data_IF_630132464344
#
_entry.id   IF_630132464344
#
_cell.length_a   1.000
_cell.length_b   1.000
_cell.length_c   1.000
_cell.angle_alpha   90.00
_cell.angle_beta   90.00
_cell.angle_gamma   90.00
#
_symmetry.space_group_name_H-M   'P 1'
#
loop_
_entity.id
_entity.type
_entity.pdbx_description
1 polymer ?
#
# COMPACT_ATOMS: atom_id res chain seq x y z
N UNK A 1 1.52 -22.19 -21.90
CA UNK A 1 2.29 -21.78 -23.14
C UNK A 1 3.82 -21.08 -22.62
N UNK A 2 4.53 -21.96 -23.09
CA UNK A 2 5.87 -21.69 -22.54
C UNK A 2 6.94 -20.54 -23.21
N UNK A 3 6.90 -19.36 -22.80
CA UNK A 3 7.71 -18.31 -23.79
C UNK A 3 9.58 -18.74 -23.15
N UNK A 4 10.28 -19.12 -24.04
CA UNK A 4 11.97 -19.43 -23.82
C UNK A 4 11.88 -17.88 -24.09
N UNK A 5 12.65 -17.43 -23.52
CA UNK A 5 14.32 -16.48 -23.34
C UNK A 5 15.34 -16.59 -24.17
N UNK A 6 15.03 -16.23 -24.59
CA UNK A 6 16.49 -16.94 -25.80
C UNK A 6 18.08 -15.76 -25.28
N UNK A 7 18.82 -16.43 -24.86
CA UNK A 7 19.83 -16.01 -24.53
C UNK A 7 21.19 -15.64 -25.86
N UNK A 8 21.34 -14.65 -25.88
CA UNK A 8 22.40 -14.22 -27.53
C UNK A 8 23.40 -14.08 -27.38
N UNK A 9 24.58 -14.94 -27.36
CA UNK A 9 26.00 -15.21 -26.89
C UNK A 9 26.47 -14.63 -28.15
N UNK A 10 27.64 -13.24 -27.97
CA UNK A 10 28.25 -12.51 -28.82
C UNK A 10 29.35 -13.32 -28.98
N UNK A 11 30.18 -13.87 -29.79
CA UNK A 11 31.43 -13.95 -30.04
C UNK A 11 32.26 -13.44 -31.02
N UNK A 12 33.09 -12.67 -30.35
CA UNK A 12 34.12 -11.94 -31.19
C UNK A 12 35.24 -12.35 -31.43
N UNK A 13 35.71 -12.33 -33.15
CA UNK A 13 36.49 -13.39 -33.62
C UNK A 13 38.47 -12.31 -33.47
N UNK A 14 38.95 -13.31 -33.63
CA UNK A 14 40.21 -12.70 -33.21
C UNK A 14 40.87 -12.47 -34.40
N UNK A 15 41.42 -11.42 -35.11
CA UNK A 15 42.08 -11.24 -36.38
C UNK A 15 43.80 -11.03 -36.09
N UNK A 16 44.39 -12.23 -36.78
CA UNK A 16 46.12 -12.41 -36.39
C UNK A 16 46.34 -11.60 -37.03
N UNK A 17 46.91 -10.53 -37.71
CA UNK A 17 48.19 -9.92 -38.31
C UNK A 17 49.11 -10.04 -38.14
N UNK A 18 50.01 -11.02 -39.13
CA UNK A 18 51.76 -11.27 -39.20
C UNK A 18 52.49 -10.39 -40.25
N UNK A 19 53.12 -9.24 -39.51
CA UNK A 19 54.28 -8.54 -40.62
C UNK A 19 55.36 -8.27 -39.96
N UNK A 20 56.24 -8.78 -40.86
CA UNK A 20 57.61 -9.21 -40.78
C UNK A 20 58.89 -8.07 -40.15
N UNK A 21 59.93 -8.87 -39.91
CA UNK A 21 60.85 -7.81 -39.39
C UNK A 21 61.35 -6.85 -40.21
N UNK A 22 61.79 -5.64 -39.52
CA UNK A 22 62.91 -4.55 -39.98
C UNK A 22 64.14 -4.63 -38.69
N UNK A 23 64.90 -4.83 -38.89
CA UNK A 23 66.32 -4.30 -37.87
C UNK A 23 66.48 -3.32 -37.75
N UNK A 24 66.81 -2.58 -36.58
CA UNK A 24 67.48 -1.28 -36.59
C UNK A 24 68.13 -1.21 -35.70
N UNK A 25 69.39 -0.53 -35.19
CA UNK A 25 70.25 -0.52 -33.63
C UNK A 25 69.39 1.22 -33.33
N UNK A 26 69.55 0.63 -31.83
CA UNK A 26 69.32 1.62 -31.03
C UNK A 26 69.89 3.07 -30.46
N UNK A 27 69.06 3.83 -30.41
CA UNK A 27 69.77 5.40 -29.60
C UNK A 27 69.14 5.21 -28.36
N UNK A 28 70.71 5.62 -27.81
CA UNK A 28 70.65 5.73 -25.90
C UNK A 28 69.39 5.79 -24.88
N UNK A 29 68.88 5.28 -24.03
CA UNK A 29 67.61 5.28 -23.22
C UNK A 29 68.12 6.60 -22.32
N UNK A 30 67.10 7.44 -22.28
CA UNK A 30 67.09 8.41 -21.07
C UNK A 30 66.14 8.16 -20.39
N UNK A 31 66.05 7.89 -18.97
CA UNK A 31 65.28 6.57 -18.05
C UNK A 31 64.13 7.56 -17.89
N UNK A 32 62.81 7.09 -19.00
CA UNK A 32 61.51 7.52 -18.72
C UNK A 32 61.05 6.60 -17.26
N UNK A 33 60.62 7.30 -16.39
CA UNK A 33 59.93 7.16 -15.15
C UNK A 33 58.61 6.28 -15.57
N UNK A 34 58.96 5.67 -15.34
CA UNK A 34 57.59 3.98 -15.17
C UNK A 34 56.52 4.77 -14.14
N UNK A 35 55.63 5.03 -14.79
CA UNK A 35 54.14 5.12 -14.20
C UNK A 35 53.77 4.06 -12.79
N UNK A 36 54.35 4.82 -11.83
CA UNK A 36 53.79 3.97 -10.72
C UNK A 36 52.95 3.09 -10.82
N UNK A 37 52.52 1.52 -10.60
CA UNK A 37 51.28 0.95 -10.52
C UNK A 37 50.39 1.48 -9.64
N UNK A 38 49.64 1.43 -10.21
CA UNK A 38 47.91 2.29 -9.26
C UNK A 38 47.58 1.34 -8.27
N UNK A 39 47.74 1.80 -7.28
CA UNK A 39 47.77 0.96 -5.88
C UNK A 39 46.26 0.02 -6.06
N UNK A 40 46.48 -0.65 -5.83
CA UNK A 40 45.38 -1.83 -6.12
C UNK A 40 44.39 -1.77 -4.30
N UNK A 41 43.03 -1.61 -4.78
CA UNK A 41 42.41 -1.32 -3.74
C UNK A 41 42.76 -2.04 -2.37
N UNK A 42 43.18 -1.76 -0.97
CA UNK A 42 43.85 -2.47 0.11
C UNK A 42 42.19 -2.89 0.52
N UNK A 43 42.47 -4.40 0.85
CA UNK A 43 41.52 -5.15 1.58
C UNK A 43 40.25 -4.26 2.60
N UNK A 44 41.35 -2.95 3.03
CA UNK A 44 40.15 -1.92 4.14
C UNK A 44 39.18 -0.81 3.22
N UNK A 45 39.85 -0.71 2.40
CA UNK A 45 38.87 0.19 1.21
C UNK A 45 37.93 -0.31 0.59
N UNK A 46 37.84 -1.83 0.25
CA UNK A 46 37.00 -2.77 -0.16
C UNK A 46 35.97 -2.78 0.78
N UNK A 47 36.60 -3.16 2.29
CA UNK A 47 35.45 -3.68 3.04
C UNK A 47 34.49 -2.13 3.76
N UNK A 48 34.81 -0.88 3.47
CA UNK A 48 34.53 0.28 3.74
C UNK A 48 33.29 0.58 2.78
N UNK A 49 33.84 0.18 1.15
CA UNK A 49 32.93 0.79 0.41
C UNK A 49 31.77 -0.45 0.48
N UNK A 50 32.10 -1.65 0.51
CA UNK A 50 30.98 -2.64 0.71
C UNK A 50 30.22 -2.09 2.26
N UNK A 51 30.34 -1.92 3.15
CA UNK A 51 29.74 -1.26 4.34
C UNK A 51 28.93 0.11 3.62
N UNK A 52 29.29 0.62 2.96
CA UNK A 52 29.00 2.29 2.48
C UNK A 52 27.52 1.62 1.76
N UNK A 53 27.74 0.67 0.77
CA UNK A 53 26.55 0.27 0.05
C UNK A 53 25.83 -0.65 0.19
N UNK A 54 25.99 -1.39 1.78
CA UNK A 54 24.95 -2.24 2.66
C UNK A 54 24.26 -1.38 3.26
N UNK A 55 24.67 0.21 4.11
CA UNK A 55 23.99 1.23 4.52
C UNK A 55 23.10 1.72 3.77
N UNK A 56 23.38 2.13 2.76
CA UNK A 56 22.80 2.81 1.44
C UNK A 56 21.78 2.31 0.82
N UNK A 57 21.68 0.36 1.13
CA UNK A 57 20.65 -0.52 0.86
C UNK A 57 19.79 -0.23 1.83
N UNK A 58 20.15 -0.65 3.15
CA UNK A 58 19.73 -0.49 4.08
C UNK A 58 18.68 0.94 4.78
N UNK A 59 19.18 2.14 4.11
CA UNK A 59 18.70 3.33 4.22
C UNK A 59 17.73 3.42 3.33
N UNK A 60 17.52 3.10 2.13
CA UNK A 60 16.67 2.86 0.95
C UNK A 60 15.11 2.21 0.98
N UNK A 61 15.56 0.71 1.37
CA UNK A 61 14.76 -0.27 1.83
C UNK A 61 13.91 0.20 3.02
N UNK A 62 14.28 0.83 4.15
CA UNK A 62 13.69 2.06 5.40
C UNK A 62 12.94 3.02 4.92
N UNK A 63 13.47 3.91 3.71
CA UNK A 63 12.66 4.98 3.19
C UNK A 63 11.34 4.20 2.34
N UNK A 64 11.68 3.11 1.96
CA UNK A 64 10.04 2.31 0.76
C UNK A 64 9.62 1.73 2.14
N UNK A 65 9.79 1.29 2.72
CA UNK A 65 8.81 1.05 3.95
C UNK A 65 8.22 1.55 4.91
N UNK A 66 8.72 2.67 4.96
CA UNK A 66 8.41 3.98 5.23
C UNK A 66 7.17 4.66 4.48
N UNK A 67 7.31 5.07 3.56
CA UNK A 67 6.97 5.06 2.07
C UNK A 67 5.45 4.42 1.92
N UNK A 68 5.84 3.30 1.71
CA UNK A 68 4.24 2.45 2.08
C UNK A 68 3.77 2.49 3.04
N UNK A 69 3.42 2.40 4.31
CA UNK A 69 3.62 2.47 5.51
C UNK A 69 2.18 3.46 5.68
N UNK A 70 3.29 4.74 5.16
CA UNK A 70 2.33 6.21 4.91
C UNK A 70 1.26 6.10 4.00
N UNK A 71 1.44 5.69 3.05
CA UNK A 71 0.46 5.09 1.82
C UNK A 71 -0.78 4.89 2.29
N UNK A 72 -0.39 3.29 3.08
CA UNK A 72 -1.39 2.79 3.40
C UNK A 72 -2.22 3.55 4.99
N UNK A 73 -1.83 4.06 5.40
CA UNK A 73 -2.14 5.08 6.62
C UNK A 73 -3.08 6.24 5.76
N UNK A 74 -2.77 6.51 4.48
CA UNK A 74 -3.69 7.53 4.06
C UNK A 74 -5.14 7.07 3.49
N UNK A 75 -4.78 5.79 2.82
CA UNK A 75 -6.06 4.86 2.64
C UNK A 75 -6.74 4.48 3.71
N UNK A 76 -6.31 4.41 4.93
CA UNK A 76 -6.91 3.84 6.00
C UNK A 76 -7.80 5.11 6.20
N UNK A 77 -7.30 5.77 6.29
CA UNK A 77 -7.80 7.57 7.18
C UNK A 77 -9.06 7.74 5.59
N UNK A 78 -8.68 7.86 4.88
CA UNK A 78 -9.75 7.82 3.39
C UNK A 78 -11.15 6.93 4.11
N UNK A 79 -10.31 5.90 3.99
CA UNK A 79 -11.97 4.60 4.21
C UNK A 79 -12.89 5.03 5.86
N UNK A 80 -11.60 5.38 6.58
CA UNK A 80 -12.24 6.07 8.03
C UNK A 80 -12.92 7.45 8.39
N UNK A 81 -12.88 7.99 7.42
CA UNK A 81 -13.26 9.23 7.47
C UNK A 81 -14.70 9.62 7.00
N UNK A 82 -15.20 8.76 6.32
CA UNK A 82 -16.19 8.46 5.58
C UNK A 82 -17.43 7.74 6.35
N UNK A 83 -18.43 8.59 6.55
CA UNK A 83 -19.67 7.80 7.27
C UNK A 83 -20.75 7.46 6.45
N UNK A 84 -21.54 6.11 6.49
CA UNK A 84 -22.54 5.88 5.52
C UNK A 84 -24.08 6.40 6.45
N UNK A 85 -24.79 8.14 5.77
CA UNK A 85 -25.77 8.47 6.77
C UNK A 85 -27.60 7.16 5.98
N UNK A 86 -28.26 7.52 7.04
CA UNK A 86 -29.24 7.05 7.02
C UNK A 86 -30.42 7.80 7.34
N UNK A 87 -31.65 7.63 6.55
CA UNK A 87 -33.15 8.39 7.11
C UNK A 87 -33.31 7.78 8.49
N UNK A 88 -34.46 8.19 9.04
CA UNK A 88 -34.49 8.38 10.20
C UNK A 88 -35.88 6.60 10.08
N UNK A 89 -35.47 5.91 10.72
CA UNK A 89 -36.17 4.26 10.90
C UNK A 89 -35.88 3.37 9.65
N UNK A 90 -34.54 4.15 8.77
CA UNK A 90 -34.40 3.15 7.67
C UNK A 90 -33.20 2.51 7.94
N UNK A 91 -33.12 1.68 7.09
CA UNK A 91 -31.56 0.51 6.43
C UNK A 91 -31.36 0.52 5.62
N UNK A 92 -32.42 1.29 4.48
CA UNK A 92 -32.01 1.41 3.37
C UNK A 92 -30.70 2.79 3.14
N UNK A 93 -30.36 2.29 2.06
CA UNK A 93 -29.03 2.80 1.26
C UNK A 93 -29.32 4.11 0.62
N UNK A 94 -29.20 5.66 0.30
CA UNK A 94 -29.44 6.16 -0.22
C UNK A 94 -28.51 6.07 -1.63
N UNK A 95 -28.80 7.07 -2.86
CA UNK A 95 -28.00 6.98 -4.23
C UNK A 95 -26.57 7.70 -3.29
N UNK A 96 -26.75 8.34 -2.69
CA UNK A 96 -24.84 9.33 -2.06
C UNK A 96 -24.80 8.09 -1.64
N UNK A 97 -25.44 7.07 -0.62
CA UNK A 97 -24.60 6.41 -0.15
C UNK A 97 -23.93 5.08 -0.68
N UNK A 98 -24.62 5.09 -1.72
CA UNK A 98 -24.35 3.85 -2.67
C UNK A 98 -22.64 4.17 -3.65
N UNK A 99 -22.78 5.52 -3.98
CA UNK A 99 -21.87 6.05 -4.47
C UNK A 99 -20.49 6.51 -3.57
N UNK A 100 -20.97 6.70 -2.40
CA UNK A 100 -19.56 6.61 -1.20
C UNK A 100 -18.96 5.56 -1.44
N UNK A 101 -20.15 3.99 -0.90
CA UNK A 101 -19.64 2.81 -0.63
C UNK A 101 -18.65 2.28 -2.15
N UNK A 102 -19.62 2.48 -3.12
CA UNK A 102 -18.28 1.95 -4.55
C UNK A 102 -17.40 2.78 -4.45
N UNK A 103 -16.72 4.30 -4.21
CA UNK A 103 -15.31 4.43 -3.90
C UNK A 103 -14.78 3.60 -2.96
N UNK A 104 -15.12 3.36 -1.39
CA UNK A 104 -14.82 2.85 -0.77
C UNK A 104 -14.46 1.49 -1.04
N UNK A 105 -14.93 0.71 -1.73
CA UNK A 105 -15.13 -0.97 -2.46
C UNK A 105 -13.72 -0.90 -3.35
N UNK A 106 -13.35 0.29 -4.38
CA UNK A 106 -12.57 0.46 -5.21
C UNK A 106 -10.97 0.71 -4.32
N UNK A 107 -11.90 1.08 -3.22
CA UNK A 107 -10.10 1.43 -2.15
C UNK A 107 -9.74 -0.29 -1.64
N UNK A 108 -11.11 -0.88 -1.91
CA UNK A 108 -10.65 -2.62 -0.59
C UNK A 108 -10.29 -3.22 -1.86
N UNK A 109 -10.75 -3.06 -3.38
CA UNK A 109 -10.34 -4.09 -4.03
C UNK A 109 -8.68 -3.53 -4.62
N UNK A 110 -8.19 -2.30 -4.44
CA UNK A 110 -6.85 -2.02 -4.58
C UNK A 110 -5.73 -2.07 -4.08
N UNK A 111 -6.37 -2.45 -2.06
CA UNK A 111 -5.67 -3.19 -1.45
C UNK A 111 -6.08 -4.31 -0.19
N UNK A 112 -5.59 -5.71 -1.17
CA UNK A 112 -6.45 -6.78 -0.63
C UNK A 112 -6.06 -7.26 0.69
N UNK A 113 -4.96 -6.72 1.38
CA UNK A 113 -4.60 -6.89 3.05
C UNK A 113 -5.74 -6.26 3.64
N UNK A 114 -6.52 -5.37 3.48
CA UNK A 114 -7.93 -4.20 4.23
C UNK A 114 -8.58 -5.63 4.74
N UNK A 115 -8.78 -5.51 5.37
CA UNK A 115 -10.37 -6.21 6.34
C UNK A 115 -10.73 -4.80 7.14
N UNK A 116 -12.13 -5.04 7.24
CA UNK A 116 -12.93 -3.87 8.16
C UNK A 116 -14.65 -3.99 8.44
N UNK A 117 -14.47 -4.08 9.39
CA UNK A 117 -15.34 -3.69 10.19
C UNK A 117 -16.47 -2.55 9.89
N UNK A 118 -17.36 -3.08 9.92
CA UNK A 118 -18.47 -1.71 9.64
C UNK A 118 -19.29 -2.17 10.78
N UNK A 119 -19.45 -0.46 11.02
CA UNK A 119 -20.37 -0.17 12.75
C UNK A 119 -21.35 0.36 12.41
N UNK A 120 -22.67 -0.34 12.55
CA UNK A 120 -23.92 0.28 12.32
C UNK A 120 -24.31 0.83 13.71
N UNK A 121 -24.93 2.13 13.82
CA UNK A 121 -25.41 3.32 14.71
C UNK A 121 -26.88 3.80 14.41
N UNK A 122 -27.34 4.18 15.70
CA UNK A 122 -28.66 4.89 15.38
C UNK A 122 -28.57 6.09 16.25
N UNK A 123 -29.86 6.69 16.24
CA UNK A 123 -29.85 7.95 17.18
C UNK A 123 -30.71 7.15 18.34
N UNK A 124 -30.42 8.21 19.47
CA UNK A 124 -30.95 8.07 20.88
C UNK A 124 -32.44 7.74 21.15
N UNK A 125 -33.50 7.92 20.00
CA UNK A 125 -35.22 7.65 20.14
C UNK A 125 -35.17 6.14 20.34
N UNK A 126 -35.87 6.27 21.02
CA UNK A 126 -36.28 4.33 20.71
C UNK A 126 -35.82 3.50 21.96
N UNK A 127 -36.13 2.34 21.97
CA UNK A 127 -35.42 1.07 23.05
C UNK A 127 -33.82 1.16 22.87
N UNK A 128 -33.06 0.16 23.68
CA UNK A 128 -31.71 -0.14 23.18
C UNK A 128 -31.86 -1.42 22.23
N UNK A 129 -32.80 -2.40 22.62
CA UNK A 129 -32.79 -3.84 21.52
C UNK A 129 -33.42 -3.66 20.36
N UNK A 130 -33.70 -2.14 20.07
CA UNK A 130 -34.94 -1.98 18.78
C UNK A 130 -33.41 -1.22 17.82
N UNK A 131 -32.68 -0.46 18.85
CA UNK A 131 -31.46 0.60 18.29
C UNK A 131 -30.58 -0.41 17.84
N UNK A 132 -30.40 -1.76 18.54
CA UNK A 132 -29.98 -2.42 18.49
C UNK A 132 -29.78 -3.20 17.35
N UNK A 133 -30.33 -3.95 16.95
CA UNK A 133 -31.48 -4.49 15.99
C UNK A 133 -31.71 -3.77 14.57
N UNK A 134 -32.17 -2.56 14.42
CA UNK A 134 -31.33 -1.58 13.22
C UNK A 134 -30.04 -1.03 13.15
N UNK A 135 -29.43 -0.62 13.39
CA UNK A 135 -28.15 -0.89 13.76
C UNK A 135 -26.94 -1.82 13.26
N UNK A 136 -27.48 -3.24 13.33
CA UNK A 136 -26.86 -4.20 12.95
C UNK A 136 -27.58 -4.48 11.20
N UNK A 137 -28.83 -4.02 11.05
CA UNK A 137 -29.22 -4.18 10.00
C UNK A 137 -29.15 -3.12 8.99
N UNK A 138 -28.11 -2.04 9.66
CA UNK A 138 -27.66 -0.49 8.69
C UNK A 138 -26.57 -1.68 7.98
N UNK A 139 -25.52 -2.01 8.97
CA UNK A 139 -24.26 -2.70 8.85
C UNK A 139 -24.38 -3.71 8.14
N UNK A 140 -25.30 -4.69 8.30
CA UNK A 140 -25.74 -5.63 7.34
C UNK A 140 -25.56 -5.02 5.22
N UNK A 141 -26.52 -3.81 5.56
CA UNK A 141 -26.61 -3.14 4.21
C UNK A 141 -25.86 -2.80 3.54
N UNK A 142 -24.87 -2.17 4.29
CA UNK A 142 -23.69 -1.81 3.57
C UNK A 142 -22.59 -2.89 3.38
N UNK A 143 -22.53 -4.12 4.43
CA UNK A 143 -21.61 -5.26 3.47
C UNK A 143 -22.38 -6.37 2.53
N UNK A 144 -23.84 -6.10 2.15
CA UNK A 144 -24.26 -6.75 1.17
C UNK A 144 -24.42 -5.81 -0.15
N UNK A 145 -24.01 -4.65 0.08
CA UNK A 145 -23.62 -3.51 -0.85
C UNK A 145 -22.20 -4.22 -1.67
N UNK A 146 -20.95 -3.96 -0.41
CA UNK A 146 -20.01 -3.94 -1.01
C UNK A 146 -19.73 -5.56 -1.28
N UNK A 147 -19.91 -6.81 -0.74
CA UNK A 147 -20.18 -8.16 -1.11
C UNK A 147 -20.54 -8.27 -2.61
N UNK A 148 -21.62 -7.34 -3.20
CA UNK A 148 -22.62 -7.23 -4.55
C UNK A 148 -21.47 -6.58 -5.68
N UNK A 149 -20.58 -5.59 -4.65
CA UNK A 149 -19.47 -4.77 -5.81
C UNK A 149 -18.65 -5.86 -5.67
N UNK A 150 -18.06 -6.73 -5.13
CA UNK A 150 -17.05 -7.72 -5.33
C UNK A 150 -15.66 -8.19 -4.01
N UNK A 151 -16.40 -7.48 -2.86
CA UNK A 151 -15.15 -7.95 -1.83
C UNK A 151 -15.55 -8.88 -1.35
N UNK A 152 -14.67 -9.94 -1.13
CA UNK A 152 -14.69 -11.24 -0.52
C UNK A 152 -15.63 -10.82 0.91
N UNK A 153 -16.73 -11.13 1.82
CA UNK A 153 -17.34 -11.08 2.67
C UNK A 153 -16.56 -11.67 4.18
N UNK A 154 -15.27 -12.65 3.85
CA UNK A 154 -14.73 -12.79 4.68
C UNK A 154 -13.43 -11.09 5.33
N UNK A 155 -13.71 -10.50 4.40
CA UNK A 155 -12.90 -9.23 4.63
C UNK A 155 -13.60 -8.63 5.57
N UNK A 156 -15.05 -8.75 5.74
CA UNK A 156 -15.96 -7.62 6.37
C UNK A 156 -16.66 -8.43 7.43
N UNK A 157 -16.61 -7.67 8.76
CA UNK A 157 -17.06 -7.82 9.64
C UNK A 157 -18.64 -6.62 10.07
N UNK A 158 -19.27 -7.41 9.84
CA UNK A 158 -20.86 -6.17 10.90
C UNK A 158 -20.94 -6.25 12.00
N UNK A 159 -21.07 -4.85 13.09
CA UNK A 159 -21.23 -5.04 14.16
C UNK A 159 -22.23 -3.68 14.68
N UNK A 160 -23.03 -3.83 15.44
CA UNK A 160 -23.83 -3.13 16.17
C UNK A 160 -23.69 -2.47 17.40
N UNK A 161 -23.73 -1.03 17.36
CA UNK A 161 -23.65 -0.18 18.60
C UNK A 161 -24.95 0.32 19.32
N UNK A 162 -26.05 0.02 18.43
CA UNK A 162 -27.20 1.21 18.51
C UNK A 162 -27.27 2.26 18.37
N UNK A 163 -27.56 2.52 20.02
CA UNK A 163 -27.28 4.36 20.45
C UNK A 163 -26.28 4.26 21.44
N UNK A 164 -25.62 3.41 21.78
CA UNK A 164 -24.66 3.56 23.16
C UNK A 164 -23.96 4.22 22.44
N UNK A 165 -23.04 4.47 21.12
CA UNK A 165 -22.12 4.99 20.60
C UNK A 165 -22.57 6.27 19.66
N UNK A 166 -23.05 7.53 20.38
CA UNK A 166 -23.00 8.51 19.44
C UNK A 166 -21.81 9.51 19.18
N UNK A 167 -22.18 9.85 17.90
CA UNK A 167 -21.07 10.56 16.80
C UNK A 167 -21.06 11.72 17.90
N UNK A 168 -22.27 12.72 17.67
CA UNK A 168 -22.81 13.54 18.35
C UNK A 168 -24.00 13.93 19.46
N UNK A 169 -23.72 14.61 20.87
CA UNK A 169 -24.69 14.09 22.18
C UNK A 169 -25.44 15.28 21.75
N UNK A 170 -26.52 15.06 22.23
CA UNK A 170 -27.47 15.79 22.05
C UNK A 170 -29.35 15.42 21.51
N UNK A 171 -30.23 16.45 21.76
CA UNK A 171 -31.91 15.71 21.47
C UNK A 171 -32.34 16.56 20.30
N UNK A 172 -31.04 17.11 19.16
CA UNK A 172 -31.77 17.82 18.02
C UNK A 172 -32.26 17.05 16.48
N UNK A 173 -32.48 17.19 15.79
CA UNK A 173 -32.88 16.68 14.76
C UNK A 173 -31.25 16.52 13.77
N UNK A 174 -30.65 17.18 14.22
CA UNK A 174 -28.72 17.65 13.78
C UNK A 174 -28.62 16.72 14.22
N UNK A 175 -28.44 16.88 15.60
CA UNK A 175 -27.53 15.54 16.45
C UNK A 175 -28.13 14.11 15.74
N UNK A 176 -28.86 13.83 15.91
CA UNK A 176 -29.63 12.60 15.20
C UNK A 176 -29.58 11.83 14.08
N UNK A 177 -29.42 13.21 13.28
CA UNK A 177 -28.97 13.37 11.66
C UNK A 177 -27.54 12.66 11.23
N UNK A 178 -26.68 12.74 12.44
CA UNK A 178 -25.04 12.66 12.59
C UNK A 178 -24.92 11.42 13.21
N UNK A 179 -25.88 11.17 14.50
CA UNK A 179 -26.07 9.47 14.60
C UNK A 179 -26.44 8.55 13.77
N UNK A 180 -27.66 8.46 12.65
CA UNK A 180 -27.88 7.55 12.13
C UNK A 180 -26.56 6.99 10.99
N UNK A 181 -25.67 6.69 11.54
CA UNK A 181 -24.47 6.22 10.07
C UNK A 181 -24.42 4.88 11.06
N UNK A 182 -23.05 4.53 9.73
CA UNK A 182 -22.78 3.26 9.76
C UNK A 182 -21.27 3.71 9.08
N UNK A 183 -20.36 3.72 10.11
CA UNK A 183 -18.55 3.72 9.89
C UNK A 183 -18.02 2.75 9.31
N UNK A 184 -16.72 2.21 9.46
CA UNK A 184 -15.70 1.88 9.43
C UNK A 184 -14.45 1.84 9.87
N UNK A 185 -13.88 0.55 10.43
CA UNK A 185 -12.61 0.51 11.32
C UNK A 185 -11.59 -0.38 9.97
N UNK A 186 -10.71 0.20 9.88
CA UNK A 186 -9.78 -0.50 8.79
C UNK A 186 -8.64 -1.37 9.52
N UNK A 187 -8.34 -2.48 9.54
CA UNK A 187 -6.93 -3.32 9.94
C UNK A 187 -6.38 -4.29 9.03
N UNK A 188 -5.09 -3.73 8.84
CA UNK A 188 -4.44 -4.56 7.94
C UNK A 188 -4.31 -5.87 8.06
N UNK A 189 -4.29 -6.50 7.49
CA UNK A 189 -3.82 -8.45 7.31
C UNK A 189 -2.28 -8.74 7.23
N UNK A 190 -2.00 -9.00 8.17
CA UNK A 190 -0.25 -9.19 8.32
C UNK A 190 -0.75 -11.00 7.34
#
# INVERSE_FOLDING_TARGET
>A
MKNLVKLAVVASAAAICLVACAKKEPPKTEPTAEPAPAAAPNADSLAAEQARLEAERLAAERARLEAERARLEALINQIMSEDVYFDFDRSELTEKAKELLAQVGELLIKEERFTITIEGHTDARGTEDYNFTLGAKRAMKVKEFLVAYGIDAKRMESVSYGKEAPKVEGATEEAYSQNRRANFRVNIKE
#
